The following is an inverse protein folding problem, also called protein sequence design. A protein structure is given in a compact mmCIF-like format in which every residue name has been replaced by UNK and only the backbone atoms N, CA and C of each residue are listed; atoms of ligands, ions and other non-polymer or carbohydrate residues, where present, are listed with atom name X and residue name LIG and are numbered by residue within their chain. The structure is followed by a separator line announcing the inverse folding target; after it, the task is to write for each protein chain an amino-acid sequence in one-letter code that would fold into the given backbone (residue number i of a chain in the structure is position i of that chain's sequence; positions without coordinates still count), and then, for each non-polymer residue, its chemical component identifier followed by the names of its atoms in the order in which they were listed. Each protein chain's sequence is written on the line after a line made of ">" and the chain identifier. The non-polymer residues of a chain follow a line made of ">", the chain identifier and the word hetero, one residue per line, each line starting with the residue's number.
data_IF_171862047789
#
_entry.id   IF_171862047789
#
_cell.length_a   1.000
_cell.length_b   1.000
_cell.length_c   1.000
_cell.angle_alpha   90.00
_cell.angle_beta   90.00
_cell.angle_gamma   90.00
#
_symmetry.space_group_name_H-M   'P 1'
#
loop_
_entity.id
_entity.type
_entity.pdbx_description
1 polymer ?
#
# COMPACT_ATOMS: atom_id res chain seq x y z
N UNK A 1 -6.99 -25.49 15.47
CA UNK A 1 -7.84 -24.93 14.03
C UNK A 1 -8.96 -23.53 14.40
N UNK A 2 -8.29 -22.82 14.36
CA UNK A 2 -8.89 -21.14 14.25
C UNK A 2 -7.63 -20.40 13.39
N UNK A 3 -7.59 -20.59 12.01
CA UNK A 3 -6.96 -20.00 11.31
C UNK A 3 -7.74 -19.37 10.02
N UNK A 4 -8.93 -18.91 10.48
CA UNK A 4 -9.92 -18.48 9.64
C UNK A 4 -10.33 -16.97 10.01
N UNK A 5 -9.94 -16.33 10.70
CA UNK A 5 -10.37 -14.64 11.39
C UNK A 5 -9.65 -13.64 11.07
N UNK A 6 -8.22 -14.04 10.69
CA UNK A 6 -7.45 -12.97 10.07
C UNK A 6 -7.75 -12.43 8.56
N UNK A 7 -7.99 -12.86 8.33
CA UNK A 7 -7.96 -12.65 6.59
C UNK A 7 -9.16 -12.52 5.88
N UNK A 8 -10.00 -12.72 6.67
CA UNK A 8 -11.62 -11.64 6.40
C UNK A 8 -11.24 -10.18 6.72
N UNK A 9 -11.05 -9.45 7.58
CA UNK A 9 -10.68 -8.09 8.16
C UNK A 9 -9.59 -7.64 7.53
N UNK A 10 -8.47 -8.41 6.82
CA UNK A 10 -7.53 -7.39 5.64
C UNK A 10 -8.25 -7.28 4.76
N UNK A 11 -8.93 -8.36 4.41
CA UNK A 11 -9.71 -8.36 2.76
C UNK A 11 -10.42 -6.89 3.14
N UNK A 12 -11.41 -6.67 3.97
CA UNK A 12 -12.05 -5.75 4.16
C UNK A 12 -11.90 -4.12 3.98
N UNK A 13 -10.57 -4.49 5.08
CA UNK A 13 -9.79 -3.52 5.38
C UNK A 13 -9.43 -2.69 3.85
N UNK A 14 -8.75 -3.95 3.45
CA UNK A 14 -8.00 -3.29 1.84
C UNK A 14 -9.37 -2.93 0.80
N UNK A 15 -10.60 -3.25 0.94
CA UNK A 15 -11.80 -3.12 0.24
C UNK A 15 -12.27 -1.92 0.48
N UNK A 16 -12.66 -1.41 1.58
CA UNK A 16 -12.80 -0.45 2.52
C UNK A 16 -11.48 1.17 1.77
N UNK A 17 -9.89 0.79 1.56
CA UNK A 17 -9.64 1.31 1.25
C UNK A 17 -9.52 1.63 -0.46
N UNK A 18 -10.05 0.70 -1.39
CA UNK A 18 -9.94 0.68 -2.55
C UNK A 18 -11.86 1.85 -2.66
N UNK A 19 -12.21 1.06 -1.79
CA UNK A 19 -13.83 2.27 -1.89
C UNK A 19 -13.51 3.59 -1.41
N UNK A 20 -12.53 4.23 -0.96
CA UNK A 20 -12.10 5.13 -0.50
C UNK A 20 -10.80 5.82 -1.46
N UNK A 21 -10.00 5.23 -1.90
CA UNK A 21 -9.55 5.66 -3.41
C UNK A 21 -10.79 5.84 -4.43
N UNK A 22 -11.54 5.13 -5.12
CA UNK A 22 -12.58 5.46 -5.71
C UNK A 22 -13.41 6.80 -5.47
N UNK A 23 -13.47 6.76 -4.56
CA UNK A 23 -14.19 8.22 -3.43
C UNK A 23 -13.26 9.53 -3.91
N UNK A 24 -12.05 9.35 -4.25
CA UNK A 24 -10.89 10.44 -3.61
C UNK A 24 -10.65 10.91 -2.42
N UNK A 25 -10.75 9.55 -1.28
CA UNK A 25 -11.13 10.00 -0.42
C UNK A 25 -9.26 8.90 -0.01
N UNK A 26 -8.12 9.44 -0.39
CA UNK A 26 -7.01 9.14 -0.36
C UNK A 26 -6.60 8.88 1.42
N UNK A 27 -6.89 10.33 2.30
CA UNK A 27 -6.53 9.92 3.20
C UNK A 27 -7.81 9.06 4.14
N UNK A 28 -8.73 8.95 3.95
CA UNK A 28 -9.38 7.72 4.48
C UNK A 28 -8.80 6.23 4.27
N UNK A 29 -8.46 6.25 2.94
CA UNK A 29 -7.77 5.11 2.41
C UNK A 29 -6.72 4.72 2.70
N UNK A 30 -5.54 5.60 3.25
CA UNK A 30 -4.38 5.23 4.02
C UNK A 30 -4.58 4.76 5.43
N UNK A 31 -5.98 5.03 6.08
CA UNK A 31 -5.98 4.89 7.22
C UNK A 31 -6.23 3.27 7.39
N UNK A 32 -7.40 2.72 6.38
CA UNK A 32 -7.77 1.10 6.20
C UNK A 32 -6.28 0.38 5.96
N UNK A 33 -5.41 1.04 4.54
CA UNK A 33 -4.46 0.07 4.24
C UNK A 33 -3.36 0.18 5.08
N UNK A 34 -3.10 1.38 6.49
CA UNK A 34 -2.26 0.90 7.83
C UNK A 34 -2.62 0.02 8.58
N UNK A 35 -3.69 -0.01 9.05
CA UNK A 35 -4.57 -0.83 9.82
C UNK A 35 -4.43 -2.62 9.00
N UNK A 36 -4.43 -2.10 7.50
CA UNK A 36 -4.45 -3.81 7.04
C UNK A 36 -3.31 -4.25 7.03
N UNK A 37 -1.61 -3.27 7.21
CA UNK A 37 -0.29 -3.75 7.03
C UNK A 37 -0.22 -3.84 9.01
N UNK A 38 -0.65 -3.54 9.77
CA UNK A 38 -1.09 -3.90 11.67
C UNK A 38 -1.16 -5.23 11.32
N UNK A 39 -2.36 -5.85 10.48
CA UNK A 39 -2.39 -7.38 10.44
C UNK A 39 -1.58 -7.79 9.56
N UNK A 40 -1.46 -7.55 8.37
CA UNK A 40 -0.31 -7.79 7.69
C UNK A 40 0.52 -7.17 6.98
N UNK A 41 1.99 -7.58 7.79
CA UNK A 41 2.89 -5.92 7.35
C UNK A 41 4.02 -6.91 6.30
N UNK A 42 3.31 -7.88 5.27
CA UNK A 42 3.82 -7.97 4.03
C UNK A 42 2.60 -7.79 3.12
N UNK A 43 1.43 -7.10 3.26
CA UNK A 43 0.63 -6.51 2.06
C UNK A 43 1.46 -4.94 2.04
N UNK A 44 1.92 -4.55 1.09
CA UNK A 44 2.46 -3.43 0.45
C UNK A 44 1.30 -2.85 -0.35
N UNK A 45 -0.33 -3.15 0.35
CA UNK A 45 -1.20 -1.84 -0.32
C UNK A 45 -1.41 -0.60 -0.04
N UNK A 46 -0.51 0.05 0.38
CA UNK A 46 -0.72 1.49 0.79
C UNK A 46 0.17 1.87 0.22
N UNK A 47 1.46 1.69 -0.29
CA UNK A 47 2.16 2.41 -1.24
C UNK A 47 1.62 2.56 -2.62
N UNK A 48 0.41 2.15 -2.52
CA UNK A 48 -0.64 2.29 -4.42
C UNK A 48 -1.14 3.94 -3.23
N UNK A 49 -1.84 3.71 -2.21
CA UNK A 49 -2.40 4.70 -1.88
C UNK A 49 -1.53 5.56 -1.58
N UNK A 50 -0.36 6.03 -1.35
CA UNK A 50 0.31 6.70 -1.38
C UNK A 50 1.14 7.51 -2.96
N UNK A 51 1.14 6.85 -3.44
CA UNK A 51 1.35 7.15 -5.11
C UNK A 51 -0.19 8.09 -5.98
N UNK A 52 -1.67 8.19 -5.04
CA UNK A 52 -2.19 8.08 -5.56
C UNK A 52 -2.55 9.50 -4.58
N UNK A 53 -1.73 9.76 -2.92
CA UNK A 53 -2.26 10.99 -2.54
C UNK A 53 -0.71 11.90 -2.89
N UNK A 54 -0.46 11.66 -4.25
CA UNK A 54 0.86 12.86 -4.47
C UNK A 54 2.34 12.41 -3.51
N UNK A 55 2.10 11.18 -2.46
CA UNK A 55 3.48 11.40 -1.44
C UNK A 55 4.32 10.23 -2.20
N UNK A 56 4.42 10.68 -3.21
CA UNK A 56 5.80 9.42 -4.06
C UNK A 56 6.69 9.14 -3.02
N UNK A 57 7.22 10.14 -2.31
CA UNK A 57 8.48 9.71 -1.39
C UNK A 57 8.25 9.01 -0.57
N UNK A 58 6.39 8.75 0.48
CA UNK A 58 7.08 7.99 1.56
C UNK A 58 6.13 6.56 0.56
N UNK A 59 5.68 6.82 -0.33
CA UNK A 59 5.15 5.29 -1.74
C UNK A 59 6.86 4.58 -1.79
N UNK A 60 7.86 4.88 -1.97
CA UNK A 60 9.13 5.21 -2.32
C UNK A 60 10.18 4.33 -0.80
N UNK A 61 9.83 4.99 0.20
CA UNK A 61 10.17 4.48 1.45
C UNK A 61 9.94 2.97 1.96
N UNK A 62 8.40 3.04 1.65
CA UNK A 62 7.85 1.77 2.10
C UNK A 62 8.20 0.97 0.96
N UNK A 63 8.01 0.97 -0.50
CA UNK A 63 8.63 -0.05 -1.52
C UNK A 63 9.84 -0.20 -0.95
N UNK A 64 10.91 0.42 -1.00
CA UNK A 64 12.08 0.16 -0.79
C UNK A 64 12.14 -1.16 0.87
N UNK A 65 11.56 -0.81 1.76
CA UNK A 65 11.55 -1.47 2.75
C UNK A 65 11.51 -2.92 2.52
N UNK A 66 9.76 -2.87 1.84
CA UNK A 66 9.30 -4.28 1.61
C UNK A 66 9.96 -4.63 1.16
N UNK A 67 10.76 -4.45 -0.45
CA UNK A 67 11.62 -5.06 -1.01
C UNK A 67 13.02 -5.45 -0.29
N UNK A 68 12.99 -5.18 0.83
CA UNK A 68 14.35 -5.25 1.48
C UNK A 68 14.32 -6.43 2.39
N UNK A 69 12.62 -6.37 2.85
CA UNK A 69 11.89 -7.51 3.42
C UNK A 69 11.94 -8.95 2.68
N UNK A 70 11.39 -8.45 1.60
CA UNK A 70 10.84 -9.51 0.27
C UNK A 70 11.64 -9.46 -0.72
N UNK A 71 12.35 -9.75 -1.21
CA UNK A 71 13.36 -9.40 -2.79
C UNK A 71 12.69 -9.93 -3.70
N UNK A 72 11.73 -11.10 -3.33
CA UNK A 72 11.31 -11.93 -4.09
C UNK A 72 9.90 -11.33 -4.41
N UNK A 73 9.56 -10.08 -3.74
CA UNK A 73 8.49 -9.23 -4.34
C UNK A 73 8.32 -8.36 -5.52
N UNK A 74 8.04 -9.01 -7.01
CA UNK A 74 7.99 -8.58 -8.19
C UNK A 74 7.14 -7.01 -7.98
N UNK A 75 6.21 -7.26 -7.35
CA UNK A 75 5.09 -5.80 -7.20
C UNK A 75 5.94 -4.93 -6.54
N UNK A 76 6.37 -5.11 -5.61
CA UNK A 76 7.78 -4.15 -4.85
C UNK A 76 8.55 -3.33 -6.07
N UNK A 77 8.89 -4.06 -7.07
CA UNK A 77 9.89 -3.24 -7.62
C UNK A 77 9.30 -2.24 -8.64
N UNK A 78 7.88 -2.68 -9.21
CA UNK A 78 7.26 -1.88 -10.13
C UNK A 78 6.35 -0.78 -9.51
N UNK A 79 5.84 -1.05 -7.91
CA UNK A 79 5.64 0.53 -7.39
C UNK A 79 6.80 0.97 -6.95
N UNK A 80 8.06 0.97 -6.71
CA UNK A 80 8.98 1.75 -6.59
C UNK A 80 9.69 2.31 -7.69
N UNK A 81 9.17 1.49 -8.99
CA UNK A 81 9.04 2.08 -10.65
C UNK A 81 8.41 3.02 -10.75
N UNK A 82 6.77 3.02 -10.11
CA UNK A 82 5.86 3.99 -10.35
C UNK A 82 5.95 5.26 -9.42
N UNK A 83 6.44 5.04 -7.95
CA UNK A 83 6.79 5.89 -7.12
C UNK A 83 7.76 7.20 -7.81
N UNK A 84 9.00 6.60 -8.23
CA UNK A 84 10.21 7.16 -9.28
C UNK A 84 9.89 8.18 -10.24
N UNK A 85 8.84 7.26 -11.10
CA UNK A 85 7.95 8.08 -12.16
C UNK A 85 7.03 9.04 -11.39
N UNK A 86 6.43 9.43 -10.86
CA UNK A 86 5.80 9.96 -9.72
C UNK A 86 6.36 11.16 -9.37
N UNK A 87 7.44 10.48 -8.45
CA UNK A 87 8.65 11.90 -7.53
C UNK A 87 8.93 12.16 -9.16
N UNK A 88 9.64 12.02 -10.04
CA UNK A 88 10.73 12.98 -11.33
C UNK A 88 9.37 13.44 -12.37
N UNK A 89 7.89 13.21 -12.27
CA UNK A 89 7.15 14.08 -13.30
C UNK A 89 6.23 15.10 -13.09
N UNK A 90 6.86 15.75 -11.34
CA UNK A 90 6.07 16.73 -10.85
C UNK A 90 7.12 17.90 -10.88
N UNK A 91 7.51 18.31 -12.63
CA UNK A 91 8.39 19.25 -13.19
C UNK A 91 7.61 20.01 -13.47
#
# INVERSE_FOLDING_TARGET
>A
MDEQDDKSTKAELKLCGDIAVKRKNYRGASAFYSEAIELDPNDATLSLCYLQMTEADKALRDANLRIKLRPEWLKGYYRKGCSHVSLKGGS
#
